data_IF_684660742303
#
_entry.id   IF_684660742303
#
_cell.length_a   1.000
_cell.length_b   1.000
_cell.length_c   1.000
_cell.angle_alpha   90.00
_cell.angle_beta   90.00
_cell.angle_gamma   90.00
#
_symmetry.space_group_name_H-M   'P 1'
#
loop_
_entity.id
_entity.type
_entity.pdbx_description
1 polymer ?
#
# COMPACT_ATOMS: atom_id res chain seq x y z
N UNK A 1 -5.82 -5.18 21.28
CA UNK A 1 -5.92 -4.53 20.05
C UNK A 1 -5.64 -3.35 20.52
N UNK A 2 -5.20 -2.09 20.00
CA UNK A 2 -5.42 -1.21 20.56
C UNK A 2 -5.03 0.09 19.46
N UNK A 3 -5.87 1.01 19.54
CA UNK A 3 -6.01 1.91 18.50
C UNK A 3 -5.70 3.16 18.48
N UNK A 4 -4.71 3.99 17.69
CA UNK A 4 -3.65 5.51 17.49
C UNK A 4 -4.58 5.89 16.48
N UNK A 5 -4.52 7.15 16.37
CA UNK A 5 -4.58 8.34 16.07
C UNK A 5 -3.38 9.03 15.40
N UNK A 6 -3.15 9.11 13.98
CA UNK A 6 -1.86 9.91 13.53
C UNK A 6 -2.78 11.20 13.03
N UNK A 7 -3.87 11.55 12.72
CA UNK A 7 -4.46 12.46 12.69
C UNK A 7 -5.67 12.91 12.96
N UNK A 8 -6.25 14.28 12.89
CA UNK A 8 -7.52 14.43 13.41
C UNK A 8 -8.75 14.03 12.95
N UNK A 9 -8.84 13.65 11.79
CA UNK A 9 -10.11 12.89 10.82
C UNK A 9 -10.04 11.17 11.33
N UNK A 10 -11.14 10.82 11.63
CA UNK A 10 -11.47 9.64 11.63
C UNK A 10 -11.09 8.14 11.10
N UNK A 11 -10.54 8.95 9.97
CA UNK A 11 -10.00 7.71 8.91
C UNK A 11 -8.36 7.68 9.23
N UNK A 12 -7.96 9.03 9.76
CA UNK A 12 -6.09 8.75 10.40
C UNK A 12 -6.06 8.26 11.65
N UNK A 13 -6.13 6.75 11.61
CA UNK A 13 -5.91 5.81 12.70
C UNK A 13 -4.89 4.37 12.01
N UNK A 14 -4.34 4.07 12.65
CA UNK A 14 -3.88 2.51 12.59
C UNK A 14 -3.99 1.56 14.05
N UNK A 15 -5.03 0.43 13.82
CA UNK A 15 -4.73 -0.95 15.02
C UNK A 15 -3.60 -1.24 15.05
N UNK A 16 -3.00 -1.42 16.51
CA UNK A 16 -2.06 -2.75 16.77
C UNK A 16 -2.36 -3.74 17.26
N UNK A 17 -1.27 -4.11 16.41
CA UNK A 17 -1.51 -6.16 16.62
C UNK A 17 -0.28 -6.43 17.60
N UNK A 18 -0.03 -6.77 18.31
CA UNK A 18 1.05 -6.80 19.43
C UNK A 18 1.21 -8.50 19.42
N UNK A 19 2.35 -8.98 18.93
CA UNK A 19 2.78 -10.42 19.59
C UNK A 19 3.76 -9.98 20.27
N UNK A 20 3.54 -10.63 21.59
CA UNK A 20 4.35 -10.65 23.18
C UNK A 20 5.35 -11.50 23.40
N UNK A 21 5.60 -12.15 22.20
CA UNK A 21 6.31 -13.07 22.17
C UNK A 21 7.42 -12.92 21.11
N UNK A 22 7.26 -11.78 19.78
CA UNK A 22 7.94 -11.39 19.02
C UNK A 22 9.52 -10.44 20.05
N UNK A 23 10.64 -10.37 19.78
CA UNK A 23 11.58 -9.51 20.20
C UNK A 23 11.02 -8.49 18.86
N UNK A 24 10.93 -7.00 19.76
CA UNK A 24 10.23 -5.74 18.46
C UNK A 24 10.72 -5.28 17.90
N UNK A 25 11.35 -6.04 16.82
CA UNK A 25 12.55 -5.32 16.15
C UNK A 25 12.10 -5.43 14.63
N UNK A 26 11.05 -6.11 14.45
CA UNK A 26 10.13 -6.27 12.90
C UNK A 26 8.64 -6.06 13.12
N UNK A 27 8.21 -5.13 12.56
CA UNK A 27 6.52 -4.96 12.51
C UNK A 27 6.07 -4.96 10.91
N UNK A 28 5.17 -5.43 10.87
CA UNK A 28 4.23 -5.17 9.43
C UNK A 28 3.40 -4.18 9.22
N UNK A 29 3.71 -3.15 8.45
CA UNK A 29 2.49 -2.34 8.47
C UNK A 29 0.93 -2.92 6.92
N UNK A 30 0.45 -3.21 7.42
CA UNK A 30 -0.88 -3.23 6.52
C UNK A 30 -1.12 -1.95 5.90
N UNK A 31 -2.05 -2.22 4.86
CA UNK A 31 -1.91 -1.16 3.86
C UNK A 31 -3.43 -1.74 3.28
N UNK A 32 -4.56 -1.41 3.02
CA UNK A 32 -5.79 -2.08 2.20
C UNK A 32 -5.71 -1.78 0.88
N UNK A 33 -6.69 -2.25 0.21
CA UNK A 33 -7.19 -1.58 -1.36
C UNK A 33 -8.48 -1.61 -1.16
N UNK A 34 -9.11 -1.72 -2.66
CA UNK A 34 -11.00 -1.11 -2.33
C UNK A 34 -10.66 0.05 -3.28
N UNK A 35 -10.05 0.32 -4.23
CA UNK A 35 -9.91 0.89 -5.18
C UNK A 35 -10.63 2.48 -4.98
N UNK A 36 -10.02 3.19 -3.85
CA UNK A 36 -9.68 4.63 -3.61
C UNK A 36 -11.41 5.05 -2.94
N UNK A 37 -12.27 3.57 -2.85
CA UNK A 37 -14.02 3.60 -2.35
C UNK A 37 -13.88 3.59 -1.25
N UNK A 38 -14.56 4.64 -0.69
CA UNK A 38 -14.88 4.66 0.82
C UNK A 38 -15.54 3.76 1.94
N UNK A 39 -16.00 2.65 0.91
CA UNK A 39 -17.52 1.80 1.46
C UNK A 39 -15.92 0.33 2.08
N UNK A 40 -15.09 0.77 1.77
CA UNK A 40 -13.99 -0.83 1.67
C UNK A 40 -12.92 -0.02 2.49
N UNK A 41 -12.36 -1.08 4.07
CA UNK A 41 -11.51 -0.18 4.94
C UNK A 41 -10.46 -1.29 5.51
N UNK A 42 -9.56 -0.95 6.50
CA UNK A 42 -8.86 -2.25 7.19
C UNK A 42 -9.22 -3.34 7.46
N UNK A 43 -10.23 -3.16 7.30
CA UNK A 43 -11.02 -4.67 7.65
C UNK A 43 -10.98 -6.09 6.89
N UNK A 44 -10.63 -5.30 5.19
CA UNK A 44 -10.21 -6.36 4.47
C UNK A 44 -9.07 -7.25 4.23
N UNK A 45 -8.19 -6.75 5.21
CA UNK A 45 -6.63 -7.49 5.96
C UNK A 45 -7.04 -8.04 6.89
N UNK A 46 -7.68 -8.31 7.42
CA UNK A 46 -8.28 -8.98 9.16
C UNK A 46 -7.81 -10.30 9.00
N UNK A 47 -7.82 -11.13 7.44
CA UNK A 47 -7.41 -12.52 7.74
C UNK A 47 -5.91 -12.53 7.51
N UNK A 48 -5.18 -11.35 7.16
CA UNK A 48 -3.42 -11.80 7.30
C UNK A 48 -3.18 -11.84 8.52
N UNK A 49 -4.38 -10.50 9.42
CA UNK A 49 -3.30 -10.19 10.88
C UNK A 49 -3.30 -11.71 11.53
N UNK A 50 -4.20 -12.54 11.57
CA UNK A 50 -4.15 -13.56 12.35
C UNK A 50 -3.10 -14.73 12.19
N UNK A 51 -2.79 -14.77 10.64
CA UNK A 51 -2.10 -15.58 9.97
C UNK A 51 -0.31 -14.88 10.51
N UNK A 52 -0.03 -13.88 10.42
CA UNK A 52 0.95 -12.88 10.68
C UNK A 52 1.49 -13.17 12.27
N UNK A 53 0.57 -12.87 12.92
CA UNK A 53 0.47 -13.13 14.70
C UNK A 53 1.45 -14.17 14.63
N UNK A 54 0.56 -15.42 14.24
CA UNK A 54 0.46 -16.89 14.45
C UNK A 54 1.76 -17.29 13.85
N UNK A 55 2.52 -16.35 12.79
CA UNK A 55 3.76 -16.49 12.05
C UNK A 55 4.85 -15.57 13.26
N UNK A 56 4.31 -14.94 14.16
CA UNK A 56 5.76 -14.13 15.02
C UNK A 56 5.62 -12.91 14.80
N UNK A 57 4.80 -11.88 14.14
CA UNK A 57 5.07 -11.01 14.06
C UNK A 57 3.99 -10.16 14.61
N UNK A 58 4.99 -9.03 14.99
CA UNK A 58 3.51 -7.58 15.39
C UNK A 58 2.95 -6.67 14.12
N UNK A 59 1.61 -6.18 14.16
CA UNK A 59 1.41 -5.30 13.03
C UNK A 59 0.94 -4.33 13.45
N UNK A 60 1.18 -3.45 12.40
CA UNK A 60 -0.26 -1.92 12.12
C UNK A 60 -0.87 -2.26 11.24
N UNK A 61 -2.17 -1.98 11.00
CA UNK A 61 -3.22 -2.39 10.15
C UNK A 61 -3.47 -0.54 9.98
N UNK A 62 -3.65 0.15 9.02
CA UNK A 62 -3.67 1.05 8.85
C UNK A 62 -4.46 1.36 7.77
N UNK A 63 -5.62 2.55 8.82
CA UNK A 63 -6.86 2.74 7.92
C UNK A 63 -6.06 4.67 7.32
N UNK A 64 -6.98 4.94 5.98
CA UNK A 64 -6.49 6.00 5.44
C UNK A 64 -7.58 6.86 5.00
N UNK A 65 -7.88 8.03 4.80
CA UNK A 65 -8.51 8.93 3.71
C UNK A 65 -8.54 8.57 2.31
N UNK A 66 -9.70 8.16 1.96
CA UNK A 66 -10.06 7.78 0.51
C UNK A 66 -11.02 8.44 0.10
N UNK A 67 -11.80 8.50 -1.28
CA UNK A 67 -13.23 9.04 -1.73
C UNK A 67 -13.07 10.29 -2.54
N UNK A 68 -13.60 10.82 -2.74
CA UNK A 68 -14.11 11.86 -3.47
C UNK A 68 -14.14 13.48 -2.78
N UNK A 69 -14.21 13.04 -1.58
CA UNK A 69 -13.86 14.20 -0.50
C UNK A 69 -12.76 14.46 -0.52
N UNK A 70 -11.55 13.47 -0.15
CA UNK A 70 -10.44 12.82 0.18
C UNK A 70 -9.45 12.64 -1.04
N UNK A 71 -9.57 13.48 -1.92
CA UNK A 71 -8.53 13.29 -3.36
C UNK A 71 -7.22 12.99 -3.04
N UNK A 72 -6.88 12.66 -4.53
CA UNK A 72 -5.17 12.90 -4.29
C UNK A 72 -4.33 14.08 -3.89
N UNK A 73 -3.56 14.16 -3.37
CA UNK A 73 -2.82 12.73 -2.44
C UNK A 73 -3.11 12.30 -1.35
N UNK A 74 -4.03 12.97 -0.75
CA UNK A 74 -4.58 12.47 0.45
C UNK A 74 -3.91 11.22 0.86
N UNK A 75 -4.58 9.84 0.42
CA UNK A 75 -4.13 8.70 0.85
C UNK A 75 -3.00 8.09 0.62
N UNK A 76 -2.14 8.67 -0.30
CA UNK A 76 -0.37 8.39 -0.49
C UNK A 76 0.21 9.41 0.77
N UNK A 77 -0.51 10.32 1.34
CA UNK A 77 0.56 11.29 2.35
C UNK A 77 -0.20 10.74 3.84
N UNK A 78 -1.53 10.14 3.95
CA UNK A 78 -1.64 9.38 4.89
C UNK A 78 -1.56 8.37 5.16
N UNK A 79 -0.75 7.29 4.33
CA UNK A 79 -0.10 5.91 4.55
C UNK A 79 1.21 6.77 5.32
N UNK A 80 1.77 7.73 4.51
CA UNK A 80 3.14 8.65 5.12
C UNK A 80 3.34 9.02 6.15
N UNK A 81 1.88 9.77 7.24
CA UNK A 81 1.98 9.98 8.22
C UNK A 81 1.63 9.35 8.75
N UNK A 82 1.20 7.92 8.81
CA UNK A 82 0.52 7.08 9.66
C UNK A 82 2.10 5.94 10.29
N UNK A 83 2.59 5.74 8.82
CA UNK A 83 4.03 5.45 8.75
C UNK A 83 5.00 6.23 9.94
N UNK A 84 5.56 7.34 9.92
CA UNK A 84 5.85 8.21 9.98
C UNK A 84 5.33 8.39 11.76
N UNK A 85 4.36 8.73 12.06
CA UNK A 85 3.69 8.82 13.33
C UNK A 85 3.88 7.39 14.55
N UNK A 86 3.85 6.19 13.54
CA UNK A 86 4.05 4.53 14.77
C UNK A 86 5.63 4.99 14.87
N UNK A 87 6.67 5.08 13.74
CA UNK A 87 8.18 4.98 14.30
C UNK A 87 8.92 6.37 15.41
N UNK A 88 7.57 7.10 15.66
CA UNK A 88 8.15 7.89 16.79
C UNK A 88 7.38 7.34 18.14
N UNK A 89 6.14 6.05 18.50
CA UNK A 89 5.59 5.70 19.48
C UNK A 89 6.54 5.02 20.35
N UNK A 90 6.26 4.53 21.09
CA UNK A 90 7.29 3.71 22.13
C UNK A 90 6.96 2.52 22.03
N UNK A 91 7.08 1.48 20.73
CA UNK A 91 6.62 0.66 20.29
C UNK A 91 8.10 0.70 19.41
N UNK A 92 8.65 2.17 19.02
CA UNK A 92 10.17 2.09 18.93
C UNK A 92 10.76 1.12 17.50
N UNK A 93 10.13 0.62 16.23
CA UNK A 93 10.50 -0.57 15.87
C UNK A 93 11.64 -0.27 14.92
N UNK A 94 12.61 -1.23 15.20
CA UNK A 94 14.05 -1.40 14.45
C UNK A 94 13.73 -1.02 12.87
N UNK A 95 12.76 -1.90 12.43
CA UNK A 95 11.99 -2.36 10.98
C UNK A 95 10.72 -2.18 10.86
N UNK A 96 10.39 -1.33 9.63
CA UNK A 96 8.84 -1.91 9.05
C UNK A 96 8.62 -2.25 7.94
N UNK A 97 8.22 -3.32 7.12
CA UNK A 97 7.87 -3.92 6.34
C UNK A 97 6.14 -3.98 5.96
N UNK A 98 6.16 -3.19 4.92
CA UNK A 98 4.71 -2.42 4.56
C UNK A 98 4.16 -3.39 2.94
N UNK A 99 2.70 -3.81 4.07
CA UNK A 99 2.19 -4.96 2.98
C UNK A 99 1.32 -4.34 2.19
N UNK A 100 0.79 -4.20 1.25
CA UNK A 100 -0.54 -3.48 0.52
C UNK A 100 -0.60 -4.34 -0.24
N UNK A 101 -2.31 -4.43 -0.42
CA UNK A 101 -3.14 -5.40 -1.54
C UNK A 101 -3.62 -4.22 -2.14
N UNK A 102 -3.69 -4.43 -3.87
CA UNK A 102 -4.26 -3.52 -4.52
C UNK A 102 -3.72 -1.78 -4.51
N UNK A 103 -5.07 -1.22 -4.61
CA UNK A 103 -4.39 0.14 -4.14
C UNK A 103 -3.33 0.09 -2.24
N UNK A 104 -3.32 -0.79 -2.10
CA UNK A 104 -2.70 -0.42 -0.51
C UNK A 104 -0.90 -0.99 -1.24
N UNK A 105 -1.14 -1.67 -2.65
CA UNK A 105 -0.15 -2.13 -2.59
C UNK A 105 0.82 -1.01 -3.76
N UNK A 106 -0.41 0.01 -4.40
CA UNK A 106 0.45 0.94 -5.04
C UNK A 106 0.51 2.24 -4.13
N UNK A 107 0.09 2.35 -2.57
CA UNK A 107 0.29 3.14 -1.50
C UNK A 107 1.78 2.99 -0.74
N UNK A 108 1.95 1.28 -0.67
CA UNK A 108 3.30 1.01 0.02
C UNK A 108 4.43 1.06 -1.11
N UNK A 109 4.11 1.00 -2.43
CA UNK A 109 5.22 1.70 -3.18
C UNK A 109 5.80 2.79 -3.36
N UNK A 110 4.60 3.28 -3.31
CA UNK A 110 4.67 5.10 -3.23
C UNK A 110 5.74 5.41 -1.97
N UNK A 111 4.95 5.15 -0.82
CA UNK A 111 6.08 5.24 0.51
C UNK A 111 7.00 4.86 0.77
N UNK A 112 7.67 3.87 -0.52
CA UNK A 112 8.94 3.08 -0.05
C UNK A 112 9.85 3.60 0.41
N UNK A 113 9.78 4.95 0.52
CA UNK A 113 11.48 5.87 1.45
C UNK A 113 11.13 5.21 2.87
N UNK A 114 9.77 5.23 3.35
CA UNK A 114 9.16 5.06 5.18
C UNK A 114 9.44 3.52 5.38
N UNK A 115 9.88 2.62 4.12
CA UNK A 115 9.77 1.40 4.74
C UNK A 115 11.20 0.64 5.05
N UNK A 116 11.73 -0.41 5.42
CA UNK A 116 12.50 -1.26 4.93
C UNK A 116 12.81 -1.73 4.10
N UNK A 117 11.22 -2.58 3.96
CA UNK A 117 10.89 -3.89 2.68
C UNK A 117 9.57 -3.66 2.41
N UNK A 118 8.81 -3.94 1.41
CA UNK A 118 7.82 -4.24 1.00
C UNK A 118 7.40 -5.44 0.46
N UNK A 119 5.93 -5.71 0.42
CA UNK A 119 5.10 -6.89 -0.32
C UNK A 119 3.69 -6.17 -0.66
N UNK A 120 4.05 -6.25 -2.64
CA UNK A 120 2.79 -5.55 -2.91
C UNK A 120 1.87 -7.00 -3.44
N UNK A 121 0.54 -6.95 -2.93
CA UNK A 121 -0.06 -8.12 -3.37
C UNK A 121 -1.02 -7.24 -4.61
N UNK A 122 -0.70 -8.15 -5.83
CA UNK A 122 -1.48 -8.04 -6.94
C UNK A 122 -1.48 -6.56 -7.11
N UNK A 123 -0.36 -5.30 -6.71
CA UNK A 123 -0.16 -3.68 -6.74
C UNK A 123 -1.12 -3.25 -8.26
N UNK A 124 -1.66 -1.80 -7.65
CA UNK A 124 -1.74 -0.90 -8.73
C UNK A 124 -0.73 -0.24 -9.15
N UNK A 125 0.33 -0.39 -10.19
CA UNK A 125 1.60 0.45 -10.30
C UNK A 125 1.46 1.36 -11.70
N UNK A 126 0.38 1.25 -12.68
CA UNK A 126 -0.02 2.30 -13.75
C UNK A 126 -1.47 2.72 -13.54
N UNK A 127 -1.54 3.90 -12.97
CA UNK A 127 -3.05 4.35 -12.77
C UNK A 127 -3.52 4.86 -14.44
N UNK A 128 -2.59 5.37 -14.83
CA UNK A 128 -3.18 5.50 -16.76
C UNK A 128 -3.29 4.47 -17.23
N UNK A 129 -2.73 3.22 -17.04
CA UNK A 129 -3.25 1.87 -17.79
C UNK A 129 -4.41 1.65 -16.86
N UNK A 130 -4.86 1.77 -15.83
CA UNK A 130 -5.83 1.35 -15.18
C UNK A 130 -7.19 2.47 -15.47
N UNK A 131 -7.00 3.11 -15.76
CA UNK A 131 -8.21 4.37 -16.49
C UNK A 131 -8.18 3.63 -17.87
N UNK A 132 -7.31 3.57 -18.92
CA UNK A 132 -7.72 3.46 -20.15
C UNK A 132 -8.26 2.35 -20.58
N UNK A 133 -7.87 1.21 -19.55
CA UNK A 133 -8.55 -0.41 -19.18
C UNK A 133 -9.53 -0.10 -19.02
N UNK A 134 -10.30 0.03 -18.37
CA UNK A 134 -11.61 0.62 -17.17
C UNK A 134 -11.45 -0.78 -16.17
N UNK A 135 -10.48 -1.00 -15.67
CA UNK A 135 -10.46 -1.48 -14.90
C UNK A 135 -10.79 -1.14 -13.29
N UNK A 136 -11.26 -2.01 -12.18
CA UNK A 136 -12.37 -1.85 -11.30
C UNK A 136 -13.36 -0.97 -11.18
N UNK A 137 -14.22 -1.41 -12.40
CA UNK A 137 -15.26 -0.77 -12.81
C UNK A 137 -15.49 0.49 -12.66
N UNK A 138 -14.08 1.22 -13.51
CA UNK A 138 -13.93 2.83 -13.50
C UNK A 138 -13.32 3.26 -12.69
N UNK A 139 -12.86 2.57 -11.42
CA UNK A 139 -12.38 3.63 -10.32
C UNK A 139 -11.51 4.70 -10.72
N UNK A 140 -10.62 4.33 -11.55
CA UNK A 140 -9.94 5.73 -11.61
C UNK A 140 -10.64 7.31 -12.37
N UNK A 141 -11.78 6.78 -13.38
CA UNK A 141 -12.62 7.64 -13.57
C UNK A 141 -13.74 8.21 -11.99
N UNK A 142 -14.12 7.23 -12.00
CA UNK A 142 -14.57 7.58 -10.16
C UNK A 142 -13.95 8.49 -9.72
N UNK A 143 -12.81 8.27 -9.23
CA UNK A 143 -12.26 9.00 -8.04
C UNK A 143 -11.40 9.90 -8.82
N UNK A 144 -10.97 10.41 -9.30
CA UNK A 144 -10.19 11.01 -10.36
C UNK A 144 -10.90 11.74 -10.96
N UNK A 145 -12.13 11.61 -11.27
CA UNK A 145 -13.13 12.78 -12.12
C UNK A 145 -12.95 13.96 -13.19
N UNK A 146 -12.13 13.11 -14.04
CA UNK A 146 -11.28 13.49 -15.55
C UNK A 146 -10.46 14.82 -15.32
N UNK A 147 -9.08 14.25 -14.02
CA UNK A 147 -8.38 15.18 -13.49
C UNK A 147 -7.26 15.27 -14.48
N UNK A 148 -6.14 15.80 -14.43
CA UNK A 148 -4.98 15.99 -15.57
C UNK A 148 -4.26 15.10 -15.12
N UNK A 149 -3.90 14.36 -16.76
CA UNK A 149 -2.90 13.75 -16.53
C UNK A 149 -1.79 13.74 -15.37
N UNK A 150 -0.87 14.77 -15.00
CA UNK A 150 0.22 14.79 -14.03
C UNK A 150 -0.11 14.18 -12.75
N UNK A 151 -1.48 14.05 -12.05
CA UNK A 151 -2.36 13.78 -11.03
C UNK A 151 -2.17 12.02 -11.08
N UNK A 152 -2.69 11.50 -12.38
CA UNK A 152 -2.68 9.99 -12.47
C UNK A 152 -0.82 9.24 -12.57
N UNK A 153 -0.34 10.47 -13.47
CA UNK A 153 1.32 10.22 -13.40
C UNK A 153 1.62 10.00 -11.97
N UNK A 154 1.27 11.02 -11.26
CA UNK A 154 1.54 11.31 -9.58
C UNK A 154 1.36 9.87 -8.98
N UNK A 155 0.10 9.48 -9.03
CA UNK A 155 -0.82 8.44 -8.60
C UNK A 155 0.20 6.95 -9.15
N UNK A 156 1.05 6.94 -10.04
CA UNK A 156 1.91 5.56 -10.70
C UNK A 156 2.83 5.15 -10.11
N UNK A 157 3.28 4.82 -9.17
CA UNK A 157 4.50 3.73 -9.05
C UNK A 157 5.24 3.86 -10.10
N UNK A 158 5.16 3.28 -11.18
CA UNK A 158 5.45 3.11 -12.21
C UNK A 158 6.64 4.55 -12.99
N UNK A 159 5.82 5.84 -12.68
CA UNK A 159 6.67 6.78 -13.09
C UNK A 159 7.68 7.51 -11.66
N UNK A 160 8.09 6.43 -11.20
CA UNK A 160 8.95 7.56 -10.01
C UNK A 160 9.94 5.61 -9.72
N UNK A 161 10.15 5.59 -10.60
CA UNK A 161 11.25 4.80 -10.39
C UNK A 161 12.94 5.18 -10.17
N UNK A 162 13.95 4.24 -9.57
CA UNK A 162 13.58 2.90 -9.44
C UNK A 162 12.86 3.20 -7.79
N UNK A 163 12.16 2.24 -7.26
CA UNK A 163 12.14 2.04 -5.76
C UNK A 163 13.40 2.04 -4.86
N UNK A 164 13.48 2.10 -3.93
CA UNK A 164 14.81 2.31 -2.79
C UNK A 164 14.87 1.26 -1.75
N UNK A 165 13.70 0.58 -1.64
CA UNK A 165 13.65 -0.44 -0.56
C UNK A 165 13.65 -1.64 -1.30
N UNK A 166 14.20 -2.98 -0.60
CA UNK A 166 13.85 -4.86 -0.69
C UNK A 166 12.50 -4.47 -1.09
N UNK A 167 11.75 -5.04 -2.54
CA UNK A 167 10.54 -5.40 -2.76
C UNK A 167 10.17 -6.83 -2.97
N UNK A 168 9.10 -7.54 -2.62
CA UNK A 168 8.40 -8.67 -3.24
C UNK A 168 7.29 -8.23 -4.11
N UNK A 169 6.82 -8.64 -4.90
CA UNK A 169 5.46 -8.90 -5.60
C UNK A 169 4.73 -10.01 -5.68
N UNK A 170 3.80 -9.85 -5.57
CA UNK A 170 2.70 -11.28 -5.39
C UNK A 170 1.80 -10.83 -6.51
N UNK A 171 1.38 -11.68 -7.72
CA UNK A 171 0.29 -11.02 -8.28
C UNK A 171 -0.44 -12.40 -9.00
N UNK A 172 -1.64 -12.79 -8.78
CA UNK A 172 -2.24 -13.90 -9.33
C UNK A 172 -2.45 -13.94 -10.97
N UNK A 173 -1.85 -14.70 -11.73
CA UNK A 173 -2.03 -14.76 -13.19
C UNK A 173 -3.44 -13.70 -13.69
N UNK A 174 -4.36 -14.47 -13.49
CA UNK A 174 -6.09 -14.17 -13.85
C UNK A 174 -6.44 -13.46 -13.02
N UNK A 175 -6.01 -12.19 -12.36
CA UNK A 175 -6.12 -11.05 -11.84
C UNK A 175 -7.24 -10.03 -12.71
N UNK A 176 -8.31 -10.39 -12.78
CA UNK A 176 -9.65 -9.66 -13.41
C UNK A 176 -9.82 -8.26 -13.00
N UNK A 177 -9.29 -7.63 -11.74
CA UNK A 177 -9.46 -6.87 -11.33
C UNK A 177 -7.99 -5.50 -11.88
N UNK A 178 -6.72 -6.00 -11.71
CA UNK A 178 -5.54 -5.35 -12.11
C UNK A 178 -4.82 -6.07 -12.25
N UNK A 179 -4.64 -6.07 -13.39
CA UNK A 179 -3.61 -6.74 -14.51
C UNK A 179 -2.36 -6.71 -14.32
N UNK A 180 -2.00 -8.30 -14.27
CA UNK A 180 -0.57 -8.48 -13.95
C UNK A 180 0.76 -8.00 -15.22
N UNK A 181 0.40 -7.23 -16.39
CA UNK A 181 0.77 -7.02 -17.29
C UNK A 181 2.00 -5.83 -16.54
N UNK A 182 1.02 -5.16 -15.63
CA UNK A 182 1.45 -3.93 -15.26
C UNK A 182 2.37 -3.80 -14.16
N UNK A 183 2.18 -4.85 -13.57
CA UNK A 183 3.46 -5.07 -12.31
C UNK A 183 4.57 -5.95 -13.42
N UNK A 184 4.39 -6.91 -13.95
CA UNK A 184 5.39 -6.77 -15.05
C UNK A 184 6.15 -5.77 -15.68
N UNK A 185 5.78 -4.71 -15.86
CA UNK A 185 5.76 -3.30 -16.05
C UNK A 185 7.26 -2.61 -15.83
N UNK A 186 6.48 -2.74 -14.65
CA UNK A 186 6.86 -2.23 -13.42
C UNK A 186 8.24 -2.60 -13.02
N UNK A 187 8.03 -4.07 -12.97
CA UNK A 187 9.61 -5.11 -12.34
C UNK A 187 10.08 -4.60 -13.65
N UNK A 188 10.26 -4.98 -14.79
CA UNK A 188 11.14 -4.33 -15.57
C UNK A 188 11.87 -3.09 -15.71
N UNK A 189 11.13 -2.32 -15.53
CA UNK A 189 11.37 -0.69 -15.57
C UNK A 189 12.27 -0.50 -14.48
N UNK A 190 12.04 -1.19 -13.19
CA UNK A 190 12.79 -1.12 -12.25
C UNK A 190 13.93 -1.86 -12.44
N UNK A 191 14.35 -2.88 -13.25
CA UNK A 191 15.54 -3.65 -13.61
C UNK A 191 16.02 -2.79 -14.43
N UNK A 192 15.81 -2.38 -15.34
CA UNK A 192 16.43 -0.71 -16.21
C UNK A 192 17.33 0.03 -15.53
N UNK A 193 17.03 0.09 -14.51
CA UNK A 193 17.18 0.86 -13.88
C UNK A 193 18.48 0.42 -12.42
N UNK A 194 18.40 -0.87 -12.88
CA UNK A 194 19.51 -1.54 -12.06
C UNK A 194 18.64 -2.00 -10.04
N UNK A 195 17.60 -2.13 -10.06
CA UNK A 195 16.94 -2.64 -9.21
C UNK A 195 16.07 -3.81 -9.09
N UNK A 196 16.51 -4.52 -8.50
CA UNK A 196 15.36 -6.38 -8.78
C UNK A 196 14.52 -6.37 -7.23
N UNK A 197 13.54 -6.57 -8.21
CA UNK A 197 12.42 -6.96 -7.60
C UNK A 197 11.47 -8.40 -7.86
N UNK A 198 11.58 -9.22 -6.18
CA UNK A 198 10.99 -10.44 -6.70
C UNK A 198 9.60 -10.79 -7.01
N UNK A 199 9.81 -11.06 -7.69
CA UNK A 199 8.13 -11.66 -8.49
C UNK A 199 7.31 -13.25 -8.18
N UNK A 200 6.10 -13.14 -7.99
CA UNK A 200 5.42 -14.60 -7.54
C UNK A 200 4.20 -14.72 -8.50
N UNK A 201 3.90 -15.22 -9.29
CA UNK A 201 2.67 -15.42 -10.38
C UNK A 201 1.94 -16.47 -10.38
#
# INVERSE_FOLDING_TARGET
MESYMYGTHQAQHYDVYLNESAENTTWLALVHGGYWREKFDKHMLNPLIDAFIDAGFSIINIEYRRGPKHQWPIPANDVHEALNHFKHTSYAPKRIVGIGHSVGGQLVLLNHRDLDALVGLAPVTDVLYTLHHHLGQDAVAEYFETRATKLLRQASPITQLPISCDAMIVHGFNDNAVHIDTSISFIHENYQKGHYITFYA
#
